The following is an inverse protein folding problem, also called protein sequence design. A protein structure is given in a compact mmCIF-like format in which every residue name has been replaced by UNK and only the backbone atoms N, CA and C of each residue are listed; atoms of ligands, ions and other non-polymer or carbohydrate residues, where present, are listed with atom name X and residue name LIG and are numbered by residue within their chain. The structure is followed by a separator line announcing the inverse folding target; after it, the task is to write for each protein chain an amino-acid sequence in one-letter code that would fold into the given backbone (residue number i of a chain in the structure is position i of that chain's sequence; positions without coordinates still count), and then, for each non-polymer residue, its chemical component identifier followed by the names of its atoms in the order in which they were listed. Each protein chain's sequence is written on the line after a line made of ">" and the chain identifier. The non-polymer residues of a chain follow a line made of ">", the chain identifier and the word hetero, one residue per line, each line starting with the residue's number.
data_IF_375333109098
#
_entry.id   IF_375333109098
#
_cell.length_a   1.000
_cell.length_b   1.000
_cell.length_c   1.000
_cell.angle_alpha   90.00
_cell.angle_beta   90.00
_cell.angle_gamma   90.00
#
_symmetry.space_group_name_H-M   'P 1'
#
loop_
_entity.id
_entity.type
_entity.pdbx_description
1 polymer ?
#
# COMPACT_ATOMS: atom_id res chain seq x y z
N UNK A 1 -14.61 13.31 -20.79
CA UNK A 1 -14.82 12.44 -19.30
C UNK A 1 -15.30 10.97 -19.97
N UNK A 2 -16.17 10.85 -21.26
CA UNK A 2 -17.00 9.64 -21.86
C UNK A 2 -16.04 8.85 -22.66
N UNK A 3 -14.76 9.98 -23.68
CA UNK A 3 -13.40 8.92 -24.27
C UNK A 3 -12.72 8.54 -23.46
N UNK A 4 -12.51 8.84 -22.12
CA UNK A 4 -11.63 8.12 -21.07
C UNK A 4 -12.59 6.62 -21.21
N UNK A 5 -13.76 6.47 -20.51
CA UNK A 5 -14.61 5.61 -20.36
C UNK A 5 -14.75 4.26 -21.22
N UNK A 6 -14.85 4.96 -22.71
CA UNK A 6 -15.03 4.11 -23.87
C UNK A 6 -13.65 3.32 -24.31
N UNK A 7 -12.69 4.49 -24.29
CA UNK A 7 -11.15 3.75 -23.99
C UNK A 7 -10.80 2.80 -23.57
N UNK A 8 -11.13 2.76 -22.28
CA UNK A 8 -11.06 2.32 -20.96
C UNK A 8 -12.14 0.71 -21.20
N UNK A 9 -13.24 0.84 -21.50
CA UNK A 9 -14.10 0.11 -21.66
C UNK A 9 -13.70 -0.97 -23.53
N UNK A 10 -13.11 -0.31 -24.28
CA UNK A 10 -13.34 -1.26 -25.58
C UNK A 10 -11.37 -1.96 -25.87
N UNK A 11 -10.88 -1.83 -24.85
CA UNK A 11 -9.55 -2.57 -24.07
C UNK A 11 -10.00 -4.17 -23.76
N UNK A 12 -11.35 -4.48 -23.57
CA UNK A 12 -11.77 -6.29 -23.68
C UNK A 12 -11.79 -6.44 -22.18
N UNK A 13 -12.23 -5.95 -21.57
CA UNK A 13 -12.13 -6.15 -20.02
C UNK A 13 -12.33 -5.16 -19.26
N UNK A 14 -12.12 -5.53 -17.42
CA UNK A 14 -12.52 -4.95 -16.10
C UNK A 14 -11.89 -3.62 -16.74
N UNK A 15 -12.35 -2.50 -16.17
CA UNK A 15 -11.63 -1.40 -15.74
C UNK A 15 -10.37 -1.46 -14.76
N UNK A 16 -10.54 -2.47 -13.53
CA UNK A 16 -9.47 -2.06 -12.81
C UNK A 16 -9.40 -3.80 -12.81
N UNK A 17 -7.74 -4.18 -14.11
CA UNK A 17 -7.38 -5.34 -13.94
C UNK A 17 -5.93 -5.34 -12.77
N UNK A 18 -5.46 -4.17 -12.42
CA UNK A 18 -4.30 -4.09 -11.48
C UNK A 18 -4.97 -3.54 -10.55
N UNK A 19 -4.48 -3.88 -8.97
CA UNK A 19 -4.49 -2.81 -8.09
C UNK A 19 -3.83 -3.34 -7.18
N UNK A 20 -2.79 -1.57 -6.96
CA UNK A 20 -1.49 -1.37 -5.61
C UNK A 20 -2.36 -1.61 -4.34
N UNK A 21 -1.81 -2.46 -3.28
CA UNK A 21 -2.65 -2.16 -2.18
C UNK A 21 -1.25 -1.60 -0.91
N UNK A 22 -0.96 -0.65 -0.41
CA UNK A 22 0.35 -0.41 0.23
C UNK A 22 -0.22 -0.78 1.49
N UNK A 23 0.18 -1.43 2.30
CA UNK A 23 0.55 -2.45 3.64
C UNK A 23 1.34 -1.50 4.82
N UNK A 24 1.57 -1.38 5.77
CA UNK A 24 2.08 -0.94 6.87
C UNK A 24 1.74 -1.96 8.15
N UNK A 25 1.22 -3.27 8.13
CA UNK A 25 0.79 -4.16 8.92
C UNK A 25 -0.36 -3.50 9.80
N UNK A 26 -0.94 -2.34 10.19
CA UNK A 26 -1.44 -1.69 11.03
C UNK A 26 -3.33 -2.67 11.12
N UNK A 27 -3.95 -2.21 11.80
CA UNK A 27 -5.05 -2.77 12.01
C UNK A 27 -5.89 -2.22 10.76
N UNK A 28 -6.09 -1.02 11.09
CA UNK A 28 -6.68 -0.09 9.69
C UNK A 28 -5.74 -0.61 8.28
N UNK A 29 -5.08 -0.85 7.65
CA UNK A 29 -4.25 -1.91 7.11
C UNK A 29 -4.81 -2.53 6.68
N UNK A 30 -4.88 -3.47 7.24
CA UNK A 30 -5.80 -5.11 7.20
C UNK A 30 -6.83 -4.59 6.78
N UNK A 31 -7.72 -3.58 7.95
CA UNK A 31 -9.73 -3.52 7.01
C UNK A 31 -9.15 -2.93 5.73
N UNK A 32 -8.43 -2.59 5.14
CA UNK A 32 -8.53 -1.90 3.99
C UNK A 32 -8.00 -3.38 2.75
N UNK A 33 -7.05 -4.31 3.26
CA UNK A 33 -6.66 -5.47 2.72
C UNK A 33 -7.86 -6.11 3.01
N UNK A 34 -8.74 -6.21 3.47
CA UNK A 34 -9.65 -7.11 3.03
C UNK A 34 -11.00 -7.07 1.80
N UNK A 35 -11.30 -5.43 1.90
CA UNK A 35 -12.28 -3.97 1.58
C UNK A 35 -11.35 -4.92 -0.32
N UNK A 36 -9.89 -4.35 -0.08
CA UNK A 36 -9.95 -4.40 -1.52
C UNK A 36 -9.46 -5.79 -2.21
N UNK A 37 -9.53 -6.90 -1.24
CA UNK A 37 -8.97 -7.78 -1.39
C UNK A 37 -10.46 -8.53 -2.06
N UNK A 38 -11.41 -8.44 -1.31
CA UNK A 38 -13.16 -8.55 -1.79
C UNK A 38 -13.44 -8.01 -3.20
N UNK A 39 -13.26 -6.59 -3.80
CA UNK A 39 -13.10 -5.95 -4.70
C UNK A 39 -12.27 -6.66 -5.60
N UNK A 40 -11.30 -7.04 -5.53
CA UNK A 40 -10.86 -7.75 -6.80
C UNK A 40 -11.16 -9.16 -7.08
N UNK A 41 -11.66 -9.98 -5.93
CA UNK A 41 -12.13 -11.13 -6.15
C UNK A 41 -12.98 -10.82 -7.05
N UNK A 42 -14.29 -9.70 -6.59
CA UNK A 42 -15.59 -9.38 -7.83
C UNK A 42 -15.11 -9.08 -9.28
N UNK A 43 -14.19 -8.10 -9.14
CA UNK A 43 -12.95 -7.94 -10.70
C UNK A 43 -12.26 -8.58 -11.54
N UNK A 44 -12.34 -10.19 -10.64
CA UNK A 44 -11.07 -10.83 -11.65
C UNK A 44 -9.83 -9.83 -11.50
N UNK A 45 -9.64 -9.10 -10.52
CA UNK A 45 -7.81 -8.12 -10.76
C UNK A 45 -6.96 -9.05 -9.94
N UNK A 46 -5.83 -8.66 -10.21
CA UNK A 46 -4.45 -9.16 -10.00
C UNK A 46 -4.37 -7.85 -8.66
N UNK A 47 -3.63 -8.30 -8.02
CA UNK A 47 -3.11 -7.47 -6.50
C UNK A 47 -1.85 -7.49 -6.12
N UNK A 48 -1.02 -6.32 -6.14
CA UNK A 48 0.55 -6.48 -5.55
C UNK A 48 0.68 -5.22 -3.98
N UNK A 49 0.71 -5.97 -3.50
CA UNK A 49 0.76 -5.84 -1.95
C UNK A 49 2.46 -4.85 -1.94
N UNK A 50 2.56 -3.79 -1.25
CA UNK A 50 3.63 -2.99 -0.96
C UNK A 50 3.75 -2.25 0.20
N UNK A 51 4.88 -2.69 0.87
CA UNK A 51 5.26 -2.57 2.27
C UNK A 51 6.83 -1.31 1.96
N UNK A 52 6.22 -0.15 2.31
CA UNK A 52 7.50 0.62 2.24
C UNK A 52 7.96 0.87 3.64
N UNK A 53 9.73 0.60 3.00
CA UNK A 53 10.77 0.17 4.75
C UNK A 53 11.23 2.11 5.03
N UNK A 54 11.06 2.31 6.00
CA UNK A 54 11.63 4.02 5.85
C UNK A 54 13.10 3.44 6.53
N UNK A 55 14.30 3.78 6.00
CA UNK A 55 15.79 2.85 6.63
C UNK A 55 15.98 4.05 7.75
N UNK A 56 16.15 4.34 8.68
CA UNK A 56 16.06 4.57 10.38
C UNK A 56 17.69 5.01 9.89
N UNK A 57 18.69 4.81 8.87
CA UNK A 57 19.95 4.83 8.61
C UNK A 57 20.17 6.26 8.46
N UNK A 58 19.00 7.15 7.92
CA UNK A 58 18.82 8.45 7.87
C UNK A 58 19.59 9.75 9.08
N UNK A 59 19.15 8.70 10.04
CA UNK A 59 19.25 9.30 11.61
C UNK A 59 20.69 9.45 12.36
N UNK A 60 21.34 8.55 11.29
CA UNK A 60 23.05 8.31 11.49
C UNK A 60 24.09 9.64 11.02
N UNK A 61 23.49 10.31 10.82
CA UNK A 61 24.13 11.90 10.62
C UNK A 61 23.81 12.40 11.23
N UNK A 62 22.78 12.15 12.34
CA UNK A 62 22.50 13.20 13.47
C UNK A 62 23.80 12.56 14.81
N UNK A 63 23.80 11.49 15.09
CA UNK A 63 24.02 10.79 16.05
C UNK A 63 25.09 8.88 15.12
N UNK A 64 26.11 9.53 14.92
CA UNK A 64 27.05 8.38 14.83
C UNK A 64 27.18 6.97 15.58
N UNK A 65 26.88 7.46 16.78
CA UNK A 65 26.98 6.54 18.03
C UNK A 65 25.95 5.87 17.85
N UNK A 66 24.48 5.74 17.29
CA UNK A 66 23.22 5.11 16.82
C UNK A 66 23.72 3.83 15.63
N UNK A 67 24.76 3.93 15.18
CA UNK A 67 24.68 3.18 13.79
C UNK A 67 24.48 1.99 14.32
N UNK A 68 25.13 1.05 15.13
CA UNK A 68 24.87 -0.55 15.20
C UNK A 68 23.30 -0.25 15.24
N UNK A 69 22.47 0.75 16.26
CA UNK A 69 21.16 0.26 16.89
C UNK A 69 20.07 0.60 15.48
N UNK A 70 20.85 1.13 14.79
CA UNK A 70 19.96 1.87 13.36
C UNK A 70 20.22 0.90 12.40
N UNK A 71 21.40 -0.02 12.37
CA UNK A 71 21.37 -1.22 11.48
C UNK A 71 20.43 -2.70 12.18
N UNK A 72 20.40 -2.63 13.20
CA UNK A 72 19.55 -3.70 14.56
C UNK A 72 18.29 -3.55 13.73
N UNK A 73 17.08 -1.74 14.23
CA UNK A 73 16.26 -1.65 13.57
C UNK A 73 16.07 -1.74 12.20
N UNK A 74 17.01 -1.43 11.56
CA UNK A 74 16.91 -1.77 10.00
C UNK A 74 16.12 -2.97 9.88
N UNK A 75 16.94 -4.10 10.29
CA UNK A 75 17.22 -5.37 10.13
C UNK A 75 15.18 -5.81 10.61
N UNK A 76 15.17 -4.95 12.07
CA UNK A 76 13.74 -5.65 12.92
C UNK A 76 12.39 -5.16 11.80
N UNK A 77 12.85 -3.70 11.12
CA UNK A 77 11.86 -3.37 10.38
C UNK A 77 11.80 -3.94 8.85
N UNK A 78 12.51 -4.42 8.25
CA UNK A 78 12.71 -5.30 7.50
C UNK A 78 11.51 -6.54 7.45
N UNK A 79 12.10 -7.39 8.52
CA UNK A 79 11.50 -8.73 9.19
C UNK A 79 9.80 -8.32 9.05
N UNK A 80 9.72 -7.20 9.43
CA UNK A 80 8.26 -6.76 10.28
C UNK A 80 7.77 -6.63 8.68
N UNK A 81 8.13 -5.87 7.78
CA UNK A 81 8.05 -5.57 6.50
C UNK A 81 7.08 -6.71 5.79
N UNK A 82 8.23 -7.95 6.07
CA UNK A 82 8.10 -9.90 5.22
C UNK A 82 7.13 -9.80 5.79
N UNK A 83 7.42 -10.04 7.39
CA UNK A 83 5.56 -10.26 7.86
C UNK A 83 4.46 -9.74 7.90
N UNK A 84 4.40 -8.57 7.68
CA UNK A 84 2.90 -8.11 7.21
C UNK A 84 2.53 -8.53 5.57
N UNK A 85 3.89 -8.28 4.55
CA UNK A 85 3.68 -8.84 3.28
C UNK A 85 2.88 -10.47 2.84
N UNK A 86 3.39 -11.22 3.66
CA UNK A 86 3.45 -12.46 3.78
C UNK A 86 1.63 -12.76 4.53
N UNK A 87 1.17 -12.06 5.84
CA UNK A 87 0.17 -12.05 6.10
C UNK A 87 -0.90 -11.54 4.76
N UNK A 88 -0.51 -11.20 4.39
CA UNK A 88 -1.16 -10.18 2.79
C UNK A 88 -1.53 -11.07 2.11
N UNK A 89 -0.37 -12.00 1.60
CA UNK A 89 -0.57 -12.53 0.34
C UNK A 89 -0.97 -13.92 1.37
N UNK A 90 -1.32 -14.56 2.14
CA UNK A 90 -1.95 -15.55 2.68
C UNK A 90 -3.68 -15.11 3.09
N UNK A 91 -3.81 -13.96 2.81
CA UNK A 91 -5.73 -13.23 3.00
C UNK A 91 -5.70 -13.40 1.35
N UNK A 92 -5.08 -13.39 0.56
CA UNK A 92 -5.08 -12.88 -0.93
C UNK A 92 -5.54 -14.74 -1.17
N UNK A 93 -4.54 -15.22 -0.97
CA UNK A 93 -4.81 -16.72 -1.33
C UNK A 93 -6.27 -17.38 -0.63
N UNK A 94 -6.31 -17.21 0.28
CA UNK A 94 -7.79 -17.36 1.38
C UNK A 94 -9.16 -17.19 0.26
N UNK A 95 -9.10 -15.65 -0.20
CA UNK A 95 -9.63 -14.85 -1.15
C UNK A 95 -9.81 -15.49 -2.25
N UNK A 96 -8.61 -16.72 -2.96
CA UNK A 96 -8.75 -16.90 -4.22
C UNK A 96 -7.88 -15.69 -5.24
N UNK A 97 -7.76 -14.98 -4.92
CA UNK A 97 -6.81 -13.80 -5.36
C UNK A 97 -5.74 -13.73 -6.08
N UNK A 98 -5.21 -13.51 -7.31
CA UNK A 98 -3.90 -13.68 -7.46
C UNK A 98 -3.06 -12.74 -7.28
N UNK A 99 -2.12 -12.70 -6.06
CA UNK A 99 -1.52 -11.34 -5.64
C UNK A 99 0.57 -11.64 -5.53
N UNK A 100 0.88 -10.46 -5.59
CA UNK A 100 1.98 -10.21 -5.46
C UNK A 100 2.39 -9.46 -4.32
N UNK A 101 3.95 -9.25 -4.02
CA UNK A 101 3.86 -8.94 -2.49
C UNK A 101 5.86 -8.55 -2.76
N UNK A 102 5.67 -7.03 -2.09
CA UNK A 102 7.46 -6.75 -1.58
C UNK A 102 7.60 -5.56 -0.60
N UNK A 103 8.62 -5.46 -0.16
CA UNK A 103 9.05 -4.88 0.76
C UNK A 103 10.40 -3.80 -0.22
N UNK A 104 10.00 -2.67 -0.18
CA UNK A 104 10.98 -1.52 -0.86
C UNK A 104 11.01 -0.74 0.15
N UNK A 105 12.39 0.05 0.34
CA UNK A 105 13.10 0.84 0.62
C UNK A 105 12.84 2.25 -0.01
N UNK A 106 11.96 3.00 0.85
CA UNK A 106 12.02 4.25 0.59
C UNK A 106 11.22 5.21 1.24
N UNK A 107 10.74 6.23 1.10
CA UNK A 107 9.56 7.11 1.98
C UNK A 107 8.83 6.91 1.40
N UNK A 108 7.37 6.88 2.52
CA UNK A 108 6.31 6.06 1.67
C UNK A 108 5.33 6.82 0.70
N UNK A 109 5.31 8.38 0.77
CA UNK A 109 4.35 9.03 0.00
C UNK A 109 4.97 9.22 -1.39
N UNK A 110 6.18 9.21 -2.00
CA UNK A 110 6.37 9.16 -2.80
C UNK A 110 6.75 7.76 -3.63
N UNK A 111 7.11 6.36 -2.80
CA UNK A 111 7.38 5.62 -3.14
C UNK A 111 5.77 4.57 -4.00
N UNK A 112 4.94 5.02 -3.08
CA UNK A 112 3.62 4.60 -3.19
C UNK A 112 3.29 5.64 -4.79
N UNK A 113 3.08 6.73 -4.20
CA UNK A 113 2.92 7.57 -6.07
C UNK A 113 3.44 7.23 -7.17
N UNK A 114 4.97 6.80 -6.77
CA UNK A 114 5.80 5.97 -8.31
C UNK A 114 4.96 4.62 -8.60
N UNK A 115 5.18 3.59 -7.15
CA UNK A 115 4.69 2.63 -7.62
C UNK A 115 3.39 2.84 -8.45
N UNK A 116 1.96 3.13 -8.27
CA UNK A 116 0.73 3.74 -8.50
C UNK A 116 0.87 3.86 -9.44
N UNK A 117 1.56 4.44 -10.49
CA UNK A 117 1.73 4.49 -11.94
C UNK A 117 1.72 3.48 -13.05
N UNK A 118 2.09 2.01 -12.46
CA UNK A 118 1.87 0.82 -12.84
C UNK A 118 1.02 0.21 -12.82
N UNK A 119 0.02 0.58 -12.26
CA UNK A 119 -1.51 -0.16 -11.47
C UNK A 119 -2.83 0.52 -11.74
N UNK A 120 -3.77 0.02 -12.22
CA UNK A 120 -5.28 0.79 -12.61
C UNK A 120 -5.61 1.32 -11.36
N UNK A 121 -5.59 1.11 -9.90
CA UNK A 121 -6.44 1.64 -8.94
C UNK A 121 -5.40 1.25 -7.85
N UNK A 122 -5.26 2.53 -6.97
CA UNK A 122 -4.60 2.27 -5.43
C UNK A 122 -5.71 1.86 -4.54
N UNK A 123 -5.63 1.44 -3.23
CA UNK A 123 -6.53 0.75 -1.91
C UNK A 123 -5.51 0.69 -0.76
N UNK A 124 -6.14 2.10 -0.16
CA UNK A 124 -5.88 2.58 1.18
C UNK A 124 -6.43 2.50 2.26
N UNK A 125 -6.22 2.38 3.78
CA UNK A 125 -6.46 2.65 4.62
C UNK A 125 -6.87 3.93 4.71
N UNK A 126 -7.51 4.98 5.14
CA UNK A 126 -7.88 6.18 5.88
C UNK A 126 -6.69 6.42 6.99
N UNK A 127 -6.01 5.52 7.51
CA UNK A 127 -4.99 5.99 8.37
C UNK A 127 -4.09 4.62 8.85
N UNK A 128 -2.69 5.08 9.35
CA UNK A 128 -1.54 3.97 9.25
C UNK A 128 -1.11 3.72 10.80
N UNK A 129 -0.08 3.38 11.17
CA UNK A 129 0.35 2.83 12.50
C UNK A 129 0.24 4.28 13.45
N UNK A 130 0.29 5.61 13.14
CA UNK A 130 0.34 6.52 14.10
C UNK A 130 -1.29 7.08 14.82
N UNK A 131 -1.87 6.07 14.50
CA UNK A 131 -3.69 6.11 15.01
C UNK A 131 -4.29 7.47 15.29
N UNK A 132 -4.18 8.49 14.12
CA UNK A 132 -4.27 9.62 14.08
C UNK A 132 -6.10 9.30 14.47
N UNK A 133 -6.53 11.06 14.82
CA UNK A 133 -7.99 10.52 15.10
C UNK A 133 -8.84 10.17 14.00
N UNK A 134 -9.87 9.28 14.14
CA UNK A 134 -11.03 8.50 13.38
C UNK A 134 -11.48 9.77 12.44
N UNK A 135 -11.79 10.94 12.31
CA UNK A 135 -12.38 11.84 11.44
C UNK A 135 -11.44 12.40 10.19
N UNK A 136 -10.05 12.65 10.88
CA UNK A 136 -9.11 13.25 9.95
C UNK A 136 -8.42 11.32 8.94
N UNK A 137 -8.16 11.97 8.22
CA UNK A 137 -6.94 11.25 7.25
C UNK A 137 -5.56 11.41 7.45
N UNK A 138 -4.72 10.51 7.31
CA UNK A 138 -3.36 10.05 7.87
C UNK A 138 -2.46 10.92 7.09
N UNK A 139 -1.45 11.27 7.24
CA UNK A 139 -0.42 11.78 6.47
C UNK A 139 0.03 11.37 5.05
N UNK A 140 0.26 10.29 5.45
CA UNK A 140 0.81 9.08 4.22
C UNK A 140 -0.42 9.22 3.05
N UNK A 141 -1.70 8.83 3.88
CA UNK A 141 -2.90 8.51 2.48
C UNK A 141 -3.66 10.30 2.48
N UNK A 142 -3.23 11.12 2.92
CA UNK A 142 -3.66 12.45 2.67
C UNK A 142 -2.33 13.01 1.46
N UNK A 143 -1.29 12.70 1.93
CA UNK A 143 0.14 12.96 0.40
C UNK A 143 -0.26 12.35 -0.66
N UNK A 144 -0.38 11.11 -0.68
CA UNK A 144 -0.76 10.08 -1.47
C UNK A 144 -2.01 10.74 -2.75
N UNK A 145 -3.11 11.05 -2.05
CA UNK A 145 -4.31 11.60 -2.60
C UNK A 145 -3.88 12.90 -3.57
N UNK A 146 -2.80 13.63 -3.13
CA UNK A 146 -2.45 15.04 -3.61
C UNK A 146 -1.70 14.48 -4.81
N UNK A 147 -1.55 13.40 -4.93
CA UNK A 147 0.05 13.37 -6.00
C UNK A 147 -0.15 12.77 -6.81
N UNK A 148 -1.08 11.06 -6.54
CA UNK A 148 -1.26 9.72 -7.23
C UNK A 148 -2.13 10.38 -8.39
N UNK A 149 -1.60 9.60 -9.22
CA UNK A 149 -2.32 10.26 -11.07
C UNK A 149 -3.46 8.61 -11.55
N UNK A 150 -3.73 7.88 -10.36
CA UNK A 150 -4.61 6.85 -10.54
C UNK A 150 -5.75 6.85 -9.51
N UNK A 151 -6.91 6.23 -9.72
CA UNK A 151 -7.83 5.99 -9.11
C UNK A 151 -7.58 5.46 -7.74
N UNK A 152 -8.32 6.38 -6.74
CA UNK A 152 -7.98 5.39 -5.31
C UNK A 152 -8.82 5.00 -4.64
N UNK A 153 -9.43 4.10 -3.86
CA UNK A 153 -9.88 3.69 -2.82
C UNK A 153 -9.86 3.72 -1.19
N UNK A 154 -10.09 4.76 -0.74
CA UNK A 154 -10.06 4.63 0.85
C UNK A 154 -10.66 4.22 1.59
N UNK A 155 -10.37 3.59 1.88
CA UNK A 155 -11.28 2.68 3.24
C UNK A 155 -11.32 3.11 4.15
N UNK A 156 -12.59 3.82 5.16
CA UNK A 156 -12.64 4.26 6.37
C UNK A 156 -12.35 2.92 7.48
N UNK A 157 -11.69 3.51 7.98
CA UNK A 157 -10.99 2.57 9.41
C UNK A 157 -11.69 2.34 10.41
N UNK A 158 -12.42 1.42 11.16
CA UNK A 158 -13.18 1.68 12.47
C UNK A 158 -12.69 0.98 13.69
#
# INVERSE_FOLDING_TARGET
>A
MARVYDGMMKRGGAMYKTILMPTDGSPCSLQALEHGLGLAKALGAKVHFLYVLENPAQAIWIAPESVPYGLELLEDLRKAGEEAVAKALAMAQEKGVEATGEVKEGVPIPTIVEAAKGFDLLVMGTHGRTGLDKLLLGSVTEGVLHRVSVPVLVVRCR
#
